data_IF_893511334887
#
_entry.id   IF_893511334887
#
_cell.length_a   1.000
_cell.length_b   1.000
_cell.length_c   1.000
_cell.angle_alpha   90.00
_cell.angle_beta   90.00
_cell.angle_gamma   90.00
#
_symmetry.space_group_name_H-M   'P 1'
#
loop_
_entity.id
_entity.type
_entity.pdbx_description
1 polymer ?
#
# COMPACT_ATOMS: atom_id res chain seq x y z
N UNK A 1 -16.68 -49.95 4.83
CA UNK A 1 -17.59 -48.93 5.03
C UNK A 1 -17.10 -47.88 5.93
N UNK A 2 -15.88 -48.34 6.85
CA UNK A 2 -15.40 -47.22 7.51
C UNK A 2 -14.41 -46.27 7.24
N UNK A 3 -13.50 -46.78 6.22
CA UNK A 3 -12.30 -45.72 5.31
C UNK A 3 -13.25 -45.20 4.70
N UNK A 4 -14.37 -44.99 4.06
CA UNK A 4 -14.93 -44.01 2.98
C UNK A 4 -15.80 -42.92 3.93
N UNK A 5 -16.04 -42.85 5.14
CA UNK A 5 -16.72 -42.30 6.48
C UNK A 5 -14.80 -41.52 6.97
N UNK A 6 -13.68 -42.18 6.70
CA UNK A 6 -13.08 -41.52 7.18
C UNK A 6 -11.60 -40.23 5.76
N UNK A 7 -12.36 -39.98 5.15
CA UNK A 7 -12.04 -39.81 3.22
C UNK A 7 -12.92 -38.93 3.60
N UNK A 8 -14.74 -39.33 3.38
CA UNK A 8 -15.58 -38.02 3.57
C UNK A 8 -15.17 -36.87 4.86
N UNK A 9 -14.91 -37.25 6.08
CA UNK A 9 -14.25 -36.38 6.84
C UNK A 9 -13.11 -35.34 6.75
N UNK A 10 -12.12 -35.77 6.06
CA UNK A 10 -11.13 -35.20 5.38
C UNK A 10 -11.26 -34.17 4.16
N UNK A 11 -12.73 -34.69 3.80
CA UNK A 11 -12.95 -33.18 2.71
C UNK A 11 -14.06 -32.76 3.05
N UNK A 12 -14.08 -32.46 4.59
CA UNK A 12 -15.02 -30.97 4.85
C UNK A 12 -14.26 -30.19 5.42
N UNK A 13 -12.93 -30.10 5.15
CA UNK A 13 -12.26 -29.19 5.43
C UNK A 13 -12.41 -27.63 4.39
N UNK A 14 -13.22 -27.36 4.83
CA UNK A 14 -13.98 -26.05 3.86
C UNK A 14 -12.95 -24.81 4.09
N UNK A 15 -11.66 -24.69 3.31
CA UNK A 15 -11.41 -23.27 3.33
C UNK A 15 -11.79 -22.14 3.05
N UNK A 16 -12.69 -21.20 3.91
CA UNK A 16 -13.80 -20.48 3.59
C UNK A 16 -12.24 -19.61 3.08
N UNK A 17 -13.50 -18.99 1.88
CA UNK A 17 -12.71 -18.10 0.65
C UNK A 17 -12.22 -16.90 1.59
N UNK A 18 -11.13 -16.35 1.21
CA UNK A 18 -10.37 -15.22 1.95
C UNK A 18 -11.10 -14.10 1.57
N UNK A 19 -11.33 -13.12 2.58
CA UNK A 19 -12.09 -11.59 2.57
C UNK A 19 -11.13 -10.76 1.61
N UNK A 20 -11.59 -10.14 0.46
CA UNK A 20 -11.09 -9.41 -0.84
C UNK A 20 -11.81 -7.63 -0.28
N UNK A 21 -10.41 -6.96 0.31
CA UNK A 21 -10.67 -5.65 -0.22
C UNK A 21 -10.07 -5.02 -1.06
N UNK A 22 -10.72 -4.17 -2.95
CA UNK A 22 -10.89 -4.12 -3.99
C UNK A 22 -10.44 -2.74 -4.14
N UNK A 23 -9.51 -1.83 -4.54
CA UNK A 23 -10.18 -0.66 -5.41
C UNK A 23 -9.09 -0.07 -6.24
N UNK A 24 -9.23 1.15 -6.22
CA UNK A 24 -8.25 2.23 -6.69
C UNK A 24 -8.32 3.62 -5.68
N UNK A 25 -6.24 3.81 -5.70
CA UNK A 25 -6.11 4.90 -4.88
C UNK A 25 -4.87 5.64 -5.80
N UNK A 26 -4.64 7.30 -6.17
CA UNK A 26 -3.75 7.38 -6.75
C UNK A 26 -3.63 6.89 -7.96
N UNK A 27 -4.35 6.40 -9.03
CA UNK A 27 -4.14 5.88 -9.93
C UNK A 27 -3.58 4.23 -10.17
N UNK A 28 -3.03 3.89 -9.05
CA UNK A 28 -2.97 2.26 -8.98
C UNK A 28 -4.28 1.76 -8.62
N UNK A 29 -4.48 0.23 -8.77
CA UNK A 29 -5.00 -0.62 -8.00
C UNK A 29 -4.48 -1.21 -7.11
N UNK A 30 -5.40 -1.45 -6.09
CA UNK A 30 -4.80 -2.52 -4.70
C UNK A 30 -5.90 -3.19 -4.39
N UNK A 31 -4.84 -4.65 -3.68
CA UNK A 31 -6.01 -5.59 -3.51
C UNK A 31 -5.59 -5.77 -1.58
N UNK A 32 -6.27 -5.71 -1.10
CA UNK A 32 -5.36 -6.32 0.63
C UNK A 32 -6.86 -7.62 0.54
N UNK A 33 -6.05 -8.57 1.11
CA UNK A 33 -6.82 -10.24 1.75
C UNK A 33 -6.31 -10.54 3.01
N UNK A 34 -7.72 -10.41 3.94
CA UNK A 34 -7.98 -11.22 4.99
C UNK A 34 -7.98 -12.95 4.83
N UNK A 35 -7.46 -13.53 5.78
CA UNK A 35 -7.07 -14.46 5.72
C UNK A 35 -8.36 -15.50 6.44
N UNK A 36 -9.38 -14.69 7.44
CA UNK A 36 -10.42 -15.29 7.88
C UNK A 36 -11.80 -14.18 7.71
N UNK A 37 -12.68 -14.53 8.07
CA UNK A 37 -14.14 -14.29 8.46
C UNK A 37 -14.12 -13.34 8.95
N UNK A 38 -14.49 -11.67 8.96
CA UNK A 38 -15.15 -10.96 9.40
C UNK A 38 -16.28 -10.37 9.60
N UNK A 39 -16.35 -10.16 10.73
CA UNK A 39 -17.86 -9.21 11.36
C UNK A 39 -18.35 -7.94 10.53
N UNK A 40 -19.25 -7.77 10.62
CA UNK A 40 -19.44 -6.51 9.74
C UNK A 40 -19.12 -4.67 10.32
N UNK A 41 -18.54 -5.28 11.42
CA UNK A 41 -17.67 -3.84 12.50
C UNK A 41 -16.50 -4.14 11.93
N UNK A 42 -15.86 -5.22 11.99
CA UNK A 42 -14.04 -5.45 11.39
C UNK A 42 -13.91 -4.92 10.00
N UNK A 43 -14.95 -5.42 9.25
CA UNK A 43 -15.34 -4.92 7.54
C UNK A 43 -15.44 -3.56 7.52
N UNK A 44 -15.98 -2.57 8.26
CA UNK A 44 -15.99 -1.49 8.18
C UNK A 44 -14.64 -0.51 8.65
N UNK A 45 -14.15 -1.14 9.68
CA UNK A 45 -13.32 -0.90 10.43
C UNK A 45 -12.05 -0.57 9.54
N UNK A 46 -11.64 -1.99 8.98
CA UNK A 46 -10.57 -1.88 7.91
C UNK A 46 -10.71 -1.35 6.60
N UNK A 47 -12.18 -1.00 6.07
CA UNK A 47 -12.34 -0.09 5.24
C UNK A 47 -12.01 1.60 5.41
N UNK A 48 -12.20 1.85 6.53
CA UNK A 48 -11.61 2.97 7.21
C UNK A 48 -10.10 2.81 7.32
N UNK A 49 -9.44 2.14 7.61
CA UNK A 49 -7.89 2.42 7.99
C UNK A 49 -7.56 2.26 6.62
N UNK A 50 -8.12 1.69 5.60
CA UNK A 50 -7.34 1.49 3.92
C UNK A 50 -7.42 3.03 3.67
N UNK A 51 -8.51 3.73 3.58
CA UNK A 51 -9.17 4.73 3.34
C UNK A 51 -8.16 6.17 4.03
N UNK A 52 -7.89 5.86 4.97
CA UNK A 52 -7.22 6.98 5.53
C UNK A 52 -5.56 6.47 5.65
N UNK A 53 -4.67 5.80 5.36
CA UNK A 53 -4.02 5.05 4.86
C UNK A 53 -3.92 6.01 3.22
N UNK A 54 -4.47 6.06 2.72
CA UNK A 54 -4.18 6.81 1.14
C UNK A 54 -4.68 7.91 1.48
N UNK A 55 -5.26 8.83 1.79
CA UNK A 55 -5.72 10.04 2.43
C UNK A 55 -4.19 10.28 3.22
N UNK A 56 -3.87 9.73 4.21
CA UNK A 56 -1.95 10.10 4.37
C UNK A 56 -0.87 10.59 3.24
N UNK A 57 -1.06 9.28 2.74
CA UNK A 57 -0.06 9.03 1.98
C UNK A 57 -0.60 10.25 0.82
N UNK A 58 -1.68 10.48 0.72
CA UNK A 58 -1.97 11.78 -0.54
C UNK A 58 -1.65 13.10 0.22
N UNK A 59 -2.07 13.07 1.65
CA UNK A 59 -1.86 14.79 2.29
C UNK A 59 -0.07 14.57 2.96
N UNK A 60 0.70 13.73 2.55
CA UNK A 60 1.49 13.87 3.75
C UNK A 60 2.49 13.68 2.15
N UNK A 61 2.73 12.62 1.70
CA UNK A 61 3.94 12.18 0.33
C UNK A 61 3.85 11.98 -0.46
N UNK A 62 2.51 12.66 -1.39
CA UNK A 62 2.07 12.62 -2.67
C UNK A 62 2.61 13.74 -3.28
N UNK A 63 4.09 13.69 -4.19
CA UNK A 63 4.08 14.79 -4.91
C UNK A 63 3.49 15.28 -5.63
N UNK A 64 2.68 14.42 -6.63
CA UNK A 64 1.25 14.82 -7.48
C UNK A 64 0.40 16.11 -6.58
N UNK A 65 -0.04 15.48 -5.37
CA UNK A 65 -0.91 16.62 -4.58
C UNK A 65 0.10 17.54 -4.35
N UNK A 66 -0.19 19.00 -4.77
CA UNK A 66 0.47 20.39 -4.32
C UNK A 66 0.33 20.66 -2.91
N UNK A 67 -0.62 19.90 -2.59
CA UNK A 67 -0.79 20.63 -1.36
C UNK A 67 -0.57 19.24 -0.20
N UNK A 68 0.50 18.43 -0.50
CA UNK A 68 0.99 17.43 0.06
C UNK A 68 2.06 18.18 1.12
N UNK A 69 2.44 17.53 2.52
CA UNK A 69 3.07 18.34 3.12
C UNK A 69 5.06 18.11 2.59
N UNK A 70 4.79 16.66 1.86
CA UNK A 70 6.10 17.20 1.19
C UNK A 70 6.07 18.02 -0.50
N UNK A 71 4.97 18.36 -0.98
CA UNK A 71 5.28 19.13 -1.89
C UNK A 71 5.42 20.78 -1.77
N UNK A 72 4.55 20.42 -0.13
CA UNK A 72 5.07 22.23 0.44
C UNK A 72 6.58 22.71 1.11
N UNK A 73 7.27 21.58 1.06
CA UNK A 73 8.45 21.36 2.30
C UNK A 73 8.11 21.51 3.08
N UNK A 74 6.99 21.10 4.36
CA UNK A 74 7.12 20.67 5.18
C UNK A 74 8.01 19.30 5.92
N UNK A 75 8.17 19.75 6.75
CA UNK A 75 9.52 19.41 7.55
C UNK A 75 8.82 18.54 8.64
N UNK A 76 7.86 17.79 8.57
CA UNK A 76 6.91 16.99 9.49
C UNK A 76 7.95 15.71 9.89
N UNK A 77 8.17 15.22 10.73
CA UNK A 77 8.72 13.88 11.55
C UNK A 77 8.84 12.69 10.38
N UNK A 78 6.98 12.48 9.86
CA UNK A 78 6.92 11.54 8.64
C UNK A 78 7.54 11.94 7.43
N UNK A 79 7.55 13.28 6.90
CA UNK A 79 8.23 13.12 5.71
C UNK A 79 9.89 13.18 5.79
N UNK A 80 10.27 13.73 7.47
CA UNK A 80 11.82 13.72 7.20
C UNK A 80 12.23 11.85 7.40
N UNK A 81 11.41 11.38 8.21
CA UNK A 81 11.67 9.82 7.77
C UNK A 81 11.22 8.67 6.70
N UNK A 82 10.86 9.34 5.64
CA UNK A 82 10.43 8.97 4.17
C UNK A 82 11.62 9.57 3.40
N UNK A 83 12.31 10.45 3.62
CA UNK A 83 13.44 10.96 3.26
C UNK A 83 14.56 10.33 3.28
N UNK A 84 14.56 9.93 4.63
CA UNK A 84 15.98 9.27 5.46
C UNK A 84 16.19 8.37 5.08
N UNK A 85 14.40 7.56 4.35
CA UNK A 85 14.94 6.11 3.49
C UNK A 85 15.12 6.36 2.47
N UNK A 86 14.39 6.69 1.80
CA UNK A 86 15.15 7.23 0.04
C UNK A 86 16.64 7.66 0.23
N UNK A 87 17.15 8.24 1.10
CA UNK A 87 18.69 8.75 1.24
C UNK A 87 19.06 7.44 1.10
N UNK A 88 18.87 6.17 2.12
CA UNK A 88 19.82 5.41 2.72
C UNK A 88 19.42 4.75 1.52
N UNK A 89 18.31 4.27 0.44
CA UNK A 89 18.62 3.49 -0.78
C UNK A 89 19.48 4.40 -1.61
N UNK A 90 19.54 6.20 -1.54
CA UNK A 90 20.26 6.24 -3.13
C UNK A 90 21.64 5.81 -2.51
N UNK A 91 22.24 5.65 -1.57
CA UNK A 91 23.59 5.03 -1.14
C UNK A 91 23.76 4.06 -0.64
N UNK A 92 22.97 3.23 -0.32
CA UNK A 92 23.01 1.51 -1.05
C UNK A 92 23.37 0.96 -2.26
N UNK A 93 22.71 1.74 -3.28
CA UNK A 93 22.38 1.29 -4.87
C UNK A 93 23.46 2.43 -5.11
N UNK A 94 24.76 3.15 -4.45
CA UNK A 94 25.68 3.88 -5.20
C UNK A 94 25.03 5.27 -6.40
N UNK A 95 23.83 5.73 -6.13
CA UNK A 95 22.96 6.63 -7.01
C UNK A 95 22.16 6.40 -7.82
N UNK A 96 21.72 4.95 -8.07
CA UNK A 96 21.49 4.05 -8.88
C UNK A 96 19.72 4.55 -8.64
N UNK A 97 19.20 4.37 -7.79
CA UNK A 97 17.95 4.99 -7.36
C UNK A 97 18.26 6.44 -6.70
N UNK A 98 17.58 7.56 -7.43
CA UNK A 98 17.71 8.68 -7.10
C UNK A 98 16.22 9.40 -7.15
N UNK A 99 15.70 9.78 -5.90
CA UNK A 99 14.29 9.98 -6.19
C UNK A 99 14.27 11.68 -6.48
N UNK A 100 15.57 12.54 -6.79
CA UNK A 100 15.72 13.47 -7.51
C UNK A 100 15.51 13.96 -8.91
N UNK A 101 15.27 12.64 -9.50
CA UNK A 101 15.31 12.97 -11.44
C UNK A 101 13.98 13.00 -11.62
N UNK A 102 13.12 13.97 -11.09
CA UNK A 102 12.01 14.53 -11.38
C UNK A 102 12.26 15.55 -13.05
N UNK A 103 13.16 16.72 -12.37
CA UNK A 103 13.96 17.71 -13.02
C UNK A 103 14.58 17.10 -14.29
N UNK A 104 15.35 16.32 -14.22
CA UNK A 104 15.96 15.59 -15.44
C UNK A 104 14.99 15.30 -16.30
N UNK A 105 14.05 14.45 -15.69
CA UNK A 105 13.23 13.54 -16.61
C UNK A 105 12.38 14.29 -17.25
N UNK A 106 11.73 15.86 -16.70
CA UNK A 106 10.90 16.51 -17.18
C UNK A 106 11.58 17.34 -18.22
N UNK A 107 12.91 17.34 -18.39
CA UNK A 107 13.67 18.34 -19.38
C UNK A 107 13.98 17.34 -20.36
N UNK A 108 14.20 16.12 -20.70
CA UNK A 108 14.37 15.03 -21.38
C UNK A 108 13.09 14.98 -21.57
N UNK A 109 11.72 14.94 -21.07
CA UNK A 109 10.49 15.01 -22.23
C UNK A 109 9.74 15.70 -23.03
N UNK A 110 10.91 16.63 -23.02
CA UNK A 110 10.29 18.18 -23.58
C UNK A 110 11.14 18.04 -25.10
N UNK A 111 12.24 17.15 -24.95
CA UNK A 111 13.16 17.11 -26.57
C UNK A 111 12.49 16.00 -27.20
#
# INVERSE_FOLDING_TARGET
MQLIALLAFLCFGCSKDPLHFKGTAHNHPYHVQIGHSLSKKEKKEIQRIIEETFLEIDTCYNHWNPNSDLSRGNQTEKVASILMLAHSFYELSEGWFNPKVGAPVKAFKQT
#
